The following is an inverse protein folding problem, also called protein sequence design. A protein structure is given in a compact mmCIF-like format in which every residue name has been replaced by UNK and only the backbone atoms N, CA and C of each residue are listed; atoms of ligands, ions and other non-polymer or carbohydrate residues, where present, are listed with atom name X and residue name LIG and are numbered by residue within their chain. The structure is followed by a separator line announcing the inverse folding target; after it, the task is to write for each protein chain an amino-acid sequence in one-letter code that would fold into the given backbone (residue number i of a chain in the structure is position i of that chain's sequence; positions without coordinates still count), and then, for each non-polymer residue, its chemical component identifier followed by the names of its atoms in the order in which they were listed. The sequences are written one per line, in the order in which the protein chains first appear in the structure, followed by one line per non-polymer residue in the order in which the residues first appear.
data_IF_735677300575
#
_entry.id   IF_735677300575
#
_cell.length_a   1.000
_cell.length_b   1.000
_cell.length_c   1.000
_cell.angle_alpha   90.00
_cell.angle_beta   90.00
_cell.angle_gamma   90.00
#
_symmetry.space_group_name_H-M   'P 1'
#
loop_
_entity.id
_entity.type
_entity.pdbx_description
1 polymer ?
#
# COMPACT_ATOMS: atom_id res chain seq x y z
N UNK A 1 -23.79 -6.64 1.73
CA UNK A 1 -22.53 -7.70 1.71
C UNK A 1 -21.53 -7.03 3.19
N UNK A 2 -21.29 -7.50 3.88
CA UNK A 2 -19.91 -7.10 4.65
C UNK A 2 -18.81 -6.61 4.28
N UNK A 3 -18.30 -5.27 4.57
CA UNK A 3 -17.43 -4.91 4.60
C UNK A 3 -15.37 -5.50 4.21
N UNK A 4 -14.92 -5.57 3.65
CA UNK A 4 -13.66 -5.87 3.76
C UNK A 4 -12.77 -5.58 5.26
N UNK A 5 -11.97 -6.35 5.54
CA UNK A 5 -11.46 -5.94 6.80
C UNK A 5 -10.36 -4.90 6.43
N UNK A 6 -10.21 -4.59 5.45
CA UNK A 6 -9.14 -3.78 5.18
C UNK A 6 -9.96 -2.66 4.75
N UNK A 7 -10.70 -2.30 4.31
CA UNK A 7 -11.94 -1.12 4.22
C UNK A 7 -12.00 -0.40 5.24
N UNK A 8 -12.93 -1.41 5.86
CA UNK A 8 -13.09 -0.87 7.47
C UNK A 8 -11.92 -0.27 8.34
N UNK A 9 -10.39 -0.92 8.35
CA UNK A 9 -9.56 -0.13 8.70
C UNK A 9 -8.80 1.60 8.18
N UNK A 10 -9.47 1.43 6.72
CA UNK A 10 -9.28 3.20 5.76
C UNK A 10 -10.08 3.78 6.03
N UNK A 11 -11.48 3.29 6.35
CA UNK A 11 -12.36 4.17 7.14
C UNK A 11 -12.29 4.88 8.31
N UNK A 12 -11.60 3.74 9.28
CA UNK A 12 -11.45 4.22 10.46
C UNK A 12 -10.47 5.05 10.88
N UNK A 13 -8.91 5.26 9.46
CA UNK A 13 -7.94 5.92 9.30
C UNK A 13 -8.86 7.56 8.60
N UNK A 14 -9.62 7.76 8.26
CA UNK A 14 -9.92 8.98 7.95
C UNK A 14 -11.22 9.37 8.59
N UNK A 15 -11.36 8.39 9.81
CA UNK A 15 -12.80 9.03 10.84
C UNK A 15 -11.78 9.73 11.52
N UNK A 16 -10.71 9.22 11.90
CA UNK A 16 -9.39 9.42 13.28
C UNK A 16 -9.25 10.25 12.55
N UNK A 17 -8.12 10.98 11.66
CA UNK A 17 -8.13 12.28 11.13
C UNK A 17 -8.44 13.00 10.84
N UNK A 18 -10.21 12.79 10.51
CA UNK A 18 -10.28 14.11 10.60
C UNK A 18 -11.49 14.57 11.97
N UNK A 19 -11.06 13.66 12.95
CA UNK A 19 -11.41 14.14 14.10
C UNK A 19 -10.24 14.73 14.58
N UNK A 20 -9.16 14.41 14.69
CA UNK A 20 -7.84 15.08 14.79
C UNK A 20 -7.46 16.31 14.55
N UNK A 21 -8.16 16.53 13.32
CA UNK A 21 -8.10 18.02 12.77
C UNK A 21 -9.15 18.84 13.03
N UNK A 22 -10.12 18.42 13.39
CA UNK A 22 -11.25 18.88 14.27
C UNK A 22 -10.58 19.50 15.88
N UNK A 23 -10.07 18.57 16.36
CA UNK A 23 -9.27 18.65 17.63
C UNK A 23 -8.14 19.87 17.79
N UNK A 24 -6.80 19.64 16.28
CA UNK A 24 -6.69 20.96 16.46
C UNK A 24 -6.86 22.54 16.16
N UNK A 25 -8.00 22.19 15.30
CA UNK A 25 -9.18 23.32 14.96
C UNK A 25 -10.20 23.96 16.31
N UNK A 26 -9.79 23.04 17.52
CA UNK A 26 -10.30 23.11 18.58
C UNK A 26 -11.70 23.31 18.73
N UNK A 27 -12.36 22.88 17.53
CA UNK A 27 -14.03 22.24 17.14
C UNK A 27 -14.45 21.48 18.48
N UNK A 28 -14.02 20.72 18.85
CA UNK A 28 -14.11 19.52 19.95
C UNK A 28 -12.84 19.42 20.72
N UNK A 29 -13.43 18.91 22.00
CA UNK A 29 -11.83 18.92 22.89
C UNK A 29 -11.10 17.82 22.58
N UNK A 30 -11.79 16.41 22.19
CA UNK A 30 -11.30 15.38 22.07
C UNK A 30 -11.42 14.64 20.94
N UNK A 31 -10.79 13.40 20.29
CA UNK A 31 -11.22 12.49 19.05
C UNK A 31 -11.85 11.44 19.47
N UNK A 32 -13.71 11.35 19.50
CA UNK A 32 -14.17 10.19 19.70
C UNK A 32 -13.75 9.04 19.17
N UNK A 33 -13.20 9.25 18.12
CA UNK A 33 -12.23 7.60 17.09
C UNK A 33 -10.95 7.29 17.44
N UNK A 34 -10.33 8.22 18.63
CA UNK A 34 -8.89 7.35 19.26
C UNK A 34 -9.18 6.51 19.78
N UNK A 35 -10.03 5.49 20.55
CA UNK A 35 -9.88 5.36 21.31
C UNK A 35 -10.74 3.60 20.27
N UNK A 36 -11.93 3.86 19.58
CA UNK A 36 -11.54 2.67 18.14
C UNK A 36 -10.99 1.75 18.18
N UNK A 37 -10.61 0.52 18.09
CA UNK A 37 -9.81 -0.38 18.52
C UNK A 37 -10.23 -1.20 16.54
N UNK A 38 -9.66 -0.84 15.56
CA UNK A 38 -9.72 -0.92 14.44
C UNK A 38 -9.86 -2.52 14.41
N UNK A 39 -10.22 -3.51 13.45
CA UNK A 39 -10.43 -5.04 13.24
C UNK A 39 -9.12 -5.71 13.02
N UNK A 40 -9.18 -6.94 13.75
CA UNK A 40 -7.29 -7.24 13.88
C UNK A 40 -6.99 -7.73 12.50
N UNK A 41 -6.05 -7.40 11.68
CA UNK A 41 -6.13 -8.04 10.01
C UNK A 41 -4.58 -8.76 10.81
N UNK A 42 -4.67 -9.91 10.83
CA UNK A 42 -3.47 -10.91 11.08
C UNK A 42 -3.02 -11.40 9.99
N UNK A 43 -2.20 -11.31 8.51
CA UNK A 43 -1.80 -12.07 8.02
C UNK A 43 -0.94 -13.24 7.81
N UNK A 44 -0.85 -14.21 8.41
CA UNK A 44 0.55 -15.33 8.70
C UNK A 44 1.55 -15.44 8.13
N UNK A 45 0.59 -14.90 6.79
CA UNK A 45 1.53 -15.57 5.33
C UNK A 45 1.57 -14.15 4.38
N UNK A 46 2.29 -13.68 4.25
CA UNK A 46 2.35 -12.41 2.64
C UNK A 46 1.67 -13.11 1.36
N UNK A 47 0.86 -11.93 1.12
CA UNK A 47 0.30 -12.40 0.30
C UNK A 47 0.97 -12.10 -0.94
N UNK A 48 2.00 -11.55 -1.17
CA UNK A 48 2.86 -11.46 -2.36
C UNK A 48 3.98 -12.23 -2.39
N UNK A 49 3.54 -12.98 -3.56
CA UNK A 49 4.62 -14.61 -3.86
C UNK A 49 6.19 -13.86 -3.75
N UNK A 50 7.22 -14.74 -3.07
CA UNK A 50 8.47 -14.08 -3.60
C UNK A 50 8.92 -14.20 -4.93
N UNK A 51 9.44 -13.12 -5.73
CA UNK A 51 9.44 -13.40 -7.34
C UNK A 51 10.89 -13.99 -7.48
N UNK A 52 11.00 -15.13 -7.97
CA UNK A 52 11.64 -15.61 -8.68
C UNK A 52 13.01 -14.85 -9.27
N UNK A 53 14.09 -15.27 -9.52
CA UNK A 53 15.21 -14.71 -10.38
C UNK A 53 14.55 -14.68 -11.75
N UNK A 54 14.51 -16.14 -12.13
CA UNK A 54 14.14 -16.61 -13.44
C UNK A 54 12.88 -15.63 -13.97
N UNK A 55 11.60 -15.33 -12.94
CA UNK A 55 10.60 -14.19 -13.06
C UNK A 55 10.76 -13.06 -13.28
N UNK A 56 11.39 -12.42 -12.82
CA UNK A 56 11.97 -10.87 -12.42
C UNK A 56 12.70 -10.57 -14.05
N UNK A 57 13.27 -11.88 -14.25
CA UNK A 57 14.40 -12.01 -15.93
C UNK A 57 13.21 -11.80 -16.84
N UNK A 58 11.89 -12.64 -17.09
CA UNK A 58 10.98 -13.07 -17.44
C UNK A 58 9.91 -11.28 -17.75
N UNK A 59 9.72 -10.97 -16.50
CA UNK A 59 9.12 -9.80 -16.54
C UNK A 59 9.88 -8.54 -17.12
N UNK A 60 11.31 -8.63 -17.22
CA UNK A 60 11.87 -7.26 -17.78
C UNK A 60 12.25 -7.76 -18.91
N UNK A 61 12.35 -8.68 -19.52
CA UNK A 61 12.44 -8.92 -20.96
C UNK A 61 11.25 -9.03 -21.56
N UNK A 62 9.73 -8.65 -21.13
CA UNK A 62 8.74 -8.84 -21.38
C UNK A 62 8.46 -7.21 -22.19
N UNK A 63 9.07 -6.50 -21.43
CA UNK A 63 8.95 -5.25 -22.13
C UNK A 63 9.95 -4.29 -23.12
N UNK A 64 8.82 -4.09 -24.19
CA UNK A 64 9.66 -3.73 -25.15
C UNK A 64 10.29 -2.11 -25.10
N UNK A 65 11.52 -2.14 -25.66
CA UNK A 65 12.28 -1.35 -25.53
C UNK A 65 12.52 -0.39 -26.53
N UNK A 66 11.52 -0.91 -27.74
CA UNK A 66 11.87 0.06 -29.07
C UNK A 66 11.54 1.84 -29.06
N UNK A 67 10.86 2.06 -27.88
CA UNK A 67 9.98 3.37 -27.29
C UNK A 67 11.01 3.81 -25.63
N UNK A 68 11.17 4.89 -25.78
CA UNK A 68 11.57 5.82 -24.80
C UNK A 68 10.49 5.10 -23.79
N UNK A 69 9.38 5.23 -23.99
CA UNK A 69 8.88 5.20 -22.61
C UNK A 69 9.03 3.27 -21.80
N UNK A 70 8.98 2.82 -23.01
CA UNK A 70 9.73 1.16 -22.80
C UNK A 70 10.79 1.54 -22.28
N UNK A 71 11.95 2.07 -22.33
CA UNK A 71 13.19 1.97 -21.73
C UNK A 71 12.99 2.90 -20.32
N UNK A 72 12.40 3.57 -20.42
CA UNK A 72 12.27 4.29 -18.75
C UNK A 72 11.25 3.32 -17.57
N UNK A 73 10.29 2.35 -18.21
CA UNK A 73 9.68 1.62 -17.36
C UNK A 73 10.21 0.37 -16.86
N UNK A 74 11.46 -0.22 -18.12
CA UNK A 74 12.12 -1.02 -17.90
C UNK A 74 13.12 -0.91 -16.70
N UNK A 75 13.58 0.34 -16.53
CA UNK A 75 14.48 1.12 -15.65
C UNK A 75 14.12 1.12 -14.15
N UNK A 76 12.78 1.95 -14.22
CA UNK A 76 12.10 1.82 -13.18
C UNK A 76 11.95 0.20 -12.52
N UNK A 77 10.99 0.04 -12.87
CA UNK A 77 11.07 -1.99 -12.75
C UNK A 77 12.09 -2.60 -12.24
N UNK A 78 13.25 -2.45 -13.47
CA UNK A 78 14.70 -3.28 -12.66
C UNK A 78 15.48 -2.54 -11.33
N UNK A 79 15.06 -1.19 -11.09
CA UNK A 79 15.26 -0.30 -10.26
C UNK A 79 14.82 -1.18 -8.91
N UNK A 80 13.61 -1.05 -9.17
CA UNK A 80 12.25 -1.53 -7.73
C UNK A 80 12.84 -3.47 -7.28
N UNK A 81 13.14 -3.72 -8.30
CA UNK A 81 13.59 -5.77 -8.55
C UNK A 81 15.34 -5.52 -7.44
N UNK A 82 15.61 -5.02 -8.09
CA UNK A 82 17.23 -4.55 -7.52
C UNK A 82 17.49 -3.69 -5.65
N UNK A 83 16.62 -2.75 -5.45
CA UNK A 83 16.40 -2.17 -4.28
C UNK A 83 15.45 -2.58 -3.62
N UNK A 84 14.16 -3.44 -3.72
CA UNK A 84 13.34 -3.72 -2.58
C UNK A 84 12.94 -5.15 -2.98
N UNK A 85 13.55 -5.81 -3.61
CA UNK A 85 13.04 -7.22 -3.65
C UNK A 85 14.24 -8.49 -3.70
N UNK A 86 15.87 -7.32 -3.17
CA UNK A 86 17.01 -8.25 -2.88
C UNK A 86 16.83 -7.90 -1.27
#
# INVERSE_FOLDING_TARGET
MPAQPQTVKQALAAIRMLFDWLVIGQVIPTNPAGSVRGPRYSTKKGKTPVLSREDARALLDSIDTSSLIGLRDRALIGLMVYSFMI
#
